data_IF_157759869684
#
_entry.id   IF_157759869684
#
_cell.length_a   1.000
_cell.length_b   1.000
_cell.length_c   1.000
_cell.angle_alpha   90.00
_cell.angle_beta   90.00
_cell.angle_gamma   90.00
#
_symmetry.space_group_name_H-M   'P 1'
#
loop_
_entity.id
_entity.type
_entity.pdbx_description
1 polymer ?
#
# COMPACT_ATOMS: atom_id res chain seq x y z
N UNK A 1 58.94 -7.21 -39.62
CA UNK A 1 58.46 -6.47 -38.29
C UNK A 1 57.06 -6.64 -38.91
N UNK A 2 56.18 -7.49 -38.24
CA UNK A 2 55.12 -7.12 -37.84
C UNK A 2 55.14 -6.46 -37.18
N UNK A 3 53.92 -5.29 -37.14
CA UNK A 3 53.63 -4.42 -36.32
C UNK A 3 52.41 -4.89 -35.64
N UNK A 4 52.47 -5.21 -34.52
CA UNK A 4 51.50 -5.53 -33.38
C UNK A 4 50.07 -4.85 -33.53
N UNK A 5 48.50 -5.42 -33.50
CA UNK A 5 47.83 -4.75 -33.25
C UNK A 5 47.70 -3.33 -32.12
N UNK A 6 46.87 -2.18 -32.50
CA UNK A 6 47.03 -1.71 -31.11
C UNK A 6 45.84 -2.15 -30.50
N UNK A 7 46.42 -2.16 -28.65
CA UNK A 7 45.33 -2.65 -27.38
C UNK A 7 44.39 -1.71 -27.88
N UNK A 8 43.39 -2.28 -27.78
CA UNK A 8 41.77 -1.68 -27.19
C UNK A 8 41.99 -1.35 -25.80
N UNK A 9 42.23 -0.42 -25.61
CA UNK A 9 41.67 0.46 -24.16
C UNK A 9 40.81 -0.45 -23.37
N UNK A 10 40.31 -0.76 -22.27
CA UNK A 10 39.53 -1.13 -21.31
C UNK A 10 38.78 -0.31 -21.18
N UNK A 11 37.36 -0.82 -21.99
CA UNK A 11 36.09 0.30 -22.27
C UNK A 11 35.60 0.71 -20.04
N UNK A 12 35.50 1.56 -20.04
CA UNK A 12 35.45 2.17 -18.69
C UNK A 12 33.94 1.33 -18.39
N UNK A 13 33.95 0.43 -17.93
CA UNK A 13 32.37 0.17 -16.85
C UNK A 13 31.96 1.46 -16.46
N UNK A 14 30.39 1.31 -17.19
CA UNK A 14 29.74 2.95 -16.09
C UNK A 14 29.70 2.53 -15.23
N UNK A 15 30.41 3.66 -14.25
CA UNK A 15 30.18 3.60 -12.91
C UNK A 15 28.67 3.62 -12.33
N UNK A 16 28.34 2.95 -11.04
CA UNK A 16 26.57 2.54 -11.08
C UNK A 16 26.69 3.87 -9.66
N UNK A 17 25.65 4.34 -11.03
CA UNK A 17 25.55 5.57 -10.21
C UNK A 17 24.76 5.46 -8.60
N UNK A 18 25.52 5.66 -7.75
CA UNK A 18 25.23 5.65 -6.25
C UNK A 18 23.55 6.20 -6.26
N UNK A 19 22.62 5.88 -6.20
CA UNK A 19 21.59 6.84 -5.67
C UNK A 19 20.39 7.87 -6.97
N UNK A 20 20.18 6.97 -8.08
CA UNK A 20 19.22 8.36 -8.78
C UNK A 20 17.87 8.85 -8.01
N UNK A 21 17.96 9.64 -7.14
CA UNK A 21 17.15 10.52 -6.72
C UNK A 21 16.02 10.65 -7.69
N UNK A 22 16.34 11.11 -8.44
CA UNK A 22 15.45 11.59 -9.83
C UNK A 22 14.56 10.56 -10.24
N UNK A 23 15.08 9.62 -10.51
CA UNK A 23 14.04 8.39 -11.12
C UNK A 23 13.52 7.89 -9.74
N UNK A 24 14.20 7.85 -8.71
CA UNK A 24 13.26 7.10 -7.66
C UNK A 24 12.21 8.08 -7.37
N UNK A 25 12.20 9.62 -7.73
CA UNK A 25 10.90 10.46 -7.42
C UNK A 25 9.83 10.03 -8.42
N UNK A 26 10.42 10.08 -9.92
CA UNK A 26 9.50 9.85 -10.69
C UNK A 26 8.52 8.52 -10.59
N UNK A 27 9.77 7.62 -10.06
CA UNK A 27 8.35 5.79 -9.87
C UNK A 27 7.55 6.06 -8.39
N UNK A 28 8.10 7.07 -7.65
CA UNK A 28 7.75 7.37 -6.58
C UNK A 28 6.04 7.78 -6.62
N UNK A 29 6.50 8.81 -8.04
CA UNK A 29 4.81 10.01 -8.10
C UNK A 29 4.49 8.87 -9.28
N UNK A 30 4.64 8.37 -10.36
CA UNK A 30 4.34 7.63 -11.14
C UNK A 30 3.02 6.90 -10.21
N UNK A 31 3.88 5.72 -9.24
CA UNK A 31 3.15 5.05 -8.59
C UNK A 31 2.28 5.65 -7.43
N UNK A 32 2.26 6.28 -7.27
CA UNK A 32 1.14 7.50 -6.14
C UNK A 32 0.25 7.92 -7.04
N UNK A 33 0.28 7.84 -8.36
CA UNK A 33 -0.55 8.43 -9.11
C UNK A 33 -1.83 7.46 -9.62
N UNK A 34 -0.86 6.49 -9.94
CA UNK A 34 -1.38 5.06 -10.01
C UNK A 34 -2.19 4.55 -9.11
N UNK A 35 -1.94 4.29 -7.83
CA UNK A 35 -2.31 4.18 -6.56
C UNK A 35 -3.41 4.67 -5.95
N UNK A 36 -3.50 6.56 -6.45
CA UNK A 36 -4.44 6.91 -6.02
C UNK A 36 -5.72 6.99 -6.70
N UNK A 37 -5.39 6.74 -8.34
CA UNK A 37 -6.78 6.38 -9.72
C UNK A 37 -7.29 4.89 -9.01
N UNK A 38 -6.44 3.99 -8.55
CA UNK A 38 -7.34 2.38 -8.29
C UNK A 38 -7.77 2.80 -7.25
N UNK A 39 -7.04 3.24 -6.08
CA UNK A 39 -8.11 3.50 -4.80
C UNK A 39 -9.20 4.26 -5.09
N UNK A 40 -9.22 5.33 -5.58
CA UNK A 40 -10.72 6.46 -6.08
C UNK A 40 -11.45 5.35 -6.38
N UNK A 41 -11.05 4.29 -7.63
CA UNK A 41 -11.94 4.45 -8.63
C UNK A 41 -12.81 2.84 -8.00
N UNK A 42 -12.05 2.38 -6.95
CA UNK A 42 -12.55 1.46 -5.89
C UNK A 42 -13.21 1.60 -4.51
N UNK A 43 -12.82 2.62 -3.96
CA UNK A 43 -13.40 3.83 -2.72
C UNK A 43 -15.24 3.07 -2.79
N UNK A 44 -15.89 3.33 -3.74
CA UNK A 44 -17.62 2.75 -3.33
C UNK A 44 -17.55 1.59 -2.88
N UNK A 45 -16.99 0.70 -3.24
CA UNK A 45 -17.20 -0.88 -2.92
C UNK A 45 -16.33 -0.95 -1.94
N UNK A 46 -15.18 -0.19 -1.58
CA UNK A 46 -14.52 -0.60 -0.54
C UNK A 46 -15.35 0.32 0.82
N UNK A 47 -16.04 1.08 0.95
CA UNK A 47 -16.80 1.89 1.78
C UNK A 47 -18.28 0.89 1.74
N UNK A 48 -19.00 0.34 1.02
CA UNK A 48 -19.78 -0.73 1.37
C UNK A 48 -19.37 -2.11 1.97
N UNK A 49 -18.06 -2.57 1.63
CA UNK A 49 -17.76 -3.53 2.28
C UNK A 49 -17.67 -2.85 4.12
N UNK A 50 -17.02 -1.64 4.11
CA UNK A 50 -16.36 -1.56 5.55
C UNK A 50 -17.74 -1.14 6.06
N UNK A 51 -18.99 -0.49 5.84
CA UNK A 51 -20.25 -0.08 6.28
C UNK A 51 -20.90 -1.61 6.89
N UNK A 52 -20.93 -2.86 5.86
CA UNK A 52 -21.34 -3.79 6.33
C UNK A 52 -20.92 -4.74 7.30
N UNK A 53 -19.26 -4.68 7.21
CA UNK A 53 -18.65 -5.37 8.29
C UNK A 53 -18.53 -4.57 9.45
N UNK A 54 -18.71 -3.40 9.35
CA UNK A 54 -18.33 -2.76 11.20
C UNK A 54 -20.06 -1.94 11.58
N UNK A 55 -21.02 -2.12 11.06
CA UNK A 55 -22.11 -1.58 11.14
C UNK A 55 -22.91 -1.97 12.44
N UNK A 56 -22.35 -3.11 13.23
CA UNK A 56 -23.14 -3.60 13.93
C UNK A 56 -22.32 -3.38 15.66
N UNK A 57 -21.47 -2.78 15.21
CA UNK A 57 -20.49 -2.21 16.53
C UNK A 57 -20.16 -0.38 16.17
N UNK A 58 -21.30 -0.16 15.15
CA UNK A 58 -21.33 1.26 14.99
C UNK A 58 -22.71 1.92 16.18
N UNK A 59 -22.22 3.11 16.60
CA UNK A 59 -23.10 3.77 17.35
C UNK A 59 -24.13 4.42 16.81
N UNK A 60 -23.98 4.37 15.48
CA UNK A 60 -24.80 5.79 14.67
C UNK A 60 -26.01 4.67 14.00
N UNK A 61 -25.62 3.99 13.96
CA UNK A 61 -26.49 3.06 12.80
C UNK A 61 -27.06 2.19 14.03
N UNK A 62 -28.64 2.37 14.05
CA UNK A 62 -29.84 1.67 14.90
C UNK A 62 -29.32 0.43 13.95
N UNK A 63 -29.83 -0.84 15.49
CA UNK A 63 -30.10 -2.31 15.03
C UNK A 63 -31.57 -2.19 13.98
N UNK A 64 -32.15 -1.69 13.41
CA UNK A 64 -33.57 -1.39 12.46
C UNK A 64 -32.97 -0.93 11.10
N UNK A 65 -31.71 0.08 11.47
CA UNK A 65 -31.05 0.43 10.25
C UNK A 65 -30.26 0.32 9.37
N UNK A 66 -30.07 -1.02 10.08
CA UNK A 66 -28.83 -1.76 9.36
C UNK A 66 -29.00 -1.71 7.99
N UNK A 67 -28.06 -2.12 7.13
CA UNK A 67 -27.66 -1.97 5.31
C UNK A 67 -27.84 -3.50 5.32
N UNK A 68 -28.97 -4.36 5.29
CA UNK A 68 -29.36 -5.64 4.53
C UNK A 68 -28.51 -6.64 3.41
N UNK A 69 -27.39 -5.85 3.00
CA UNK A 69 -26.89 -6.40 1.76
C UNK A 69 -26.26 -4.90 1.03
N UNK A 70 -25.46 -5.47 -0.07
CA UNK A 70 -24.30 -4.94 -0.88
C UNK A 70 -25.03 -3.55 -1.66
N UNK A 71 -26.31 -4.49 -1.93
CA UNK A 71 -27.53 -3.57 -3.08
C UNK A 71 -27.97 -2.25 -2.19
N UNK A 72 -28.56 -2.95 -0.99
CA UNK A 72 -29.17 -1.96 -0.44
C UNK A 72 -28.65 -1.02 0.17
N UNK A 73 -27.10 -0.90 0.52
CA UNK A 73 -25.91 -0.22 0.57
C UNK A 73 -26.11 0.98 -0.25
N UNK A 74 -25.48 0.24 -1.47
CA UNK A 74 -25.28 1.32 -2.73
C UNK A 74 -26.21 2.07 -3.24
N UNK A 75 -27.42 1.44 -2.64
CA UNK A 75 -28.94 2.29 -2.45
C UNK A 75 -29.31 3.04 -2.08
N UNK A 76 -28.66 2.82 -0.53
CA UNK A 76 -29.40 3.66 0.41
C UNK A 76 -27.89 5.01 0.72
N UNK A 77 -27.23 4.38 0.38
CA UNK A 77 -25.79 5.85 0.70
C UNK A 77 -25.97 7.25 -0.04
N UNK A 78 -26.65 7.15 -1.36
CA UNK A 78 -26.68 8.30 -1.50
C UNK A 78 -27.90 9.06 -1.27
N UNK A 79 -28.54 8.59 -0.73
CA UNK A 79 -29.79 9.04 -0.59
C UNK A 79 -29.76 9.47 1.24
N UNK A 80 -29.03 8.80 1.93
CA UNK A 80 -28.95 8.95 3.08
C UNK A 80 -28.27 10.11 2.68
N UNK A 81 -27.02 10.24 2.40
CA UNK A 81 -25.40 10.50 2.95
C UNK A 81 -24.73 11.76 1.76
N UNK A 82 -25.90 11.41 0.31
CA UNK A 82 -24.94 12.15 -0.80
C UNK A 82 -24.45 11.34 -1.72
N UNK A 83 -24.38 11.53 -3.21
CA UNK A 83 -23.15 10.65 -3.87
C UNK A 83 -21.86 10.59 -3.31
N UNK A 84 -21.10 11.78 -3.03
CA UNK A 84 -20.07 12.01 -2.89
C UNK A 84 -19.59 10.76 -1.63
N UNK A 85 -20.65 10.70 -0.92
CA UNK A 85 -19.88 9.89 0.93
C UNK A 85 -19.12 8.77 0.14
N UNK A 86 -19.73 8.16 -0.82
CA UNK A 86 -18.92 7.09 -1.32
C UNK A 86 -17.75 7.27 -1.19
N UNK A 87 -16.24 8.12 -1.15
CA UNK A 87 -14.76 8.27 -0.80
C UNK A 87 -14.58 9.03 0.61
N UNK A 88 -16.27 9.23 1.24
CA UNK A 88 -15.43 8.88 2.65
C UNK A 88 -14.59 8.42 3.14
N UNK A 89 -13.02 9.07 3.47
CA UNK A 89 -12.25 8.58 4.15
C UNK A 89 -11.30 7.97 3.21
N UNK A 90 -11.52 8.06 1.58
CA UNK A 90 -10.55 7.95 0.88
C UNK A 90 -9.09 8.56 0.45
N UNK A 91 -9.35 9.80 1.07
CA UNK A 91 -8.22 10.87 1.28
C UNK A 91 -6.90 10.34 1.81
N UNK A 92 -6.69 9.64 2.86
CA UNK A 92 -5.90 8.92 3.87
C UNK A 92 -5.69 7.78 3.30
N UNK A 93 -6.58 7.02 2.49
CA UNK A 93 -5.76 5.98 1.65
C UNK A 93 -5.11 6.55 0.69
N UNK A 94 -5.43 6.97 -0.25
CA UNK A 94 -4.36 7.77 -0.82
C UNK A 94 -2.78 8.26 0.08
N UNK A 95 -3.10 8.87 0.19
CA UNK A 95 -1.75 9.66 1.39
C UNK A 95 -1.01 8.51 1.63
N UNK A 96 -1.57 7.32 2.57
CA UNK A 96 -0.99 6.47 3.08
C UNK A 96 0.01 5.45 1.93
N UNK A 97 -0.07 5.68 0.86
CA UNK A 97 0.88 5.55 -0.22
C UNK A 97 2.62 5.63 -0.17
N UNK A 98 2.75 6.90 0.04
CA UNK A 98 3.89 7.51 0.48
C UNK A 98 4.56 7.11 1.38
N UNK A 99 4.19 7.32 2.47
CA UNK A 99 5.23 6.74 3.79
C UNK A 99 5.33 5.63 3.47
N UNK A 100 4.01 4.52 3.31
CA UNK A 100 4.13 3.32 3.09
C UNK A 100 5.53 3.09 1.96
N UNK A 101 5.45 3.75 0.82
CA UNK A 101 6.28 3.15 0.02
C UNK A 101 7.97 3.82 0.29
N UNK A 102 8.04 4.93 1.06
CA UNK A 102 9.28 5.27 2.31
C UNK A 102 9.51 4.13 3.00
N UNK A 103 8.79 4.03 3.55
CA UNK A 103 9.08 2.57 4.52
C UNK A 103 9.64 1.41 3.99
N UNK A 104 9.07 1.06 2.80
CA UNK A 104 9.53 -0.34 1.58
C UNK A 104 10.81 0.32 1.46
N UNK A 105 11.13 1.45 0.62
CA UNK A 105 11.96 1.92 0.46
C UNK A 105 13.11 1.32 1.52
N UNK A 106 13.23 2.54 2.73
CA UNK A 106 14.08 1.88 3.62
C UNK A 106 14.52 0.56 4.04
N UNK A 107 13.56 -0.31 4.81
CA UNK A 107 13.32 -1.37 5.70
C UNK A 107 13.73 -2.47 4.26
N UNK A 108 12.62 -2.48 3.17
CA UNK A 108 12.70 -3.78 2.68
C UNK A 108 13.72 -4.81 2.77
N UNK A 109 15.06 -4.19 1.64
CA UNK A 109 16.08 -4.81 1.39
C UNK A 109 16.33 -5.23 2.56
N UNK A 110 16.74 -4.45 4.19
CA UNK A 110 17.47 -4.83 4.99
C UNK A 110 16.72 -5.82 5.98
N UNK A 111 15.69 -5.63 6.01
CA UNK A 111 14.75 -7.04 6.25
C UNK A 111 15.05 -8.42 5.48
N UNK A 112 14.84 -8.52 4.19
CA UNK A 112 15.06 -9.11 3.41
C UNK A 112 16.71 -10.14 3.35
N UNK A 113 17.72 -8.94 3.64
CA UNK A 113 18.83 -9.29 3.74
C UNK A 113 19.56 -10.04 5.55
N UNK A 114 18.59 -9.32 6.12
CA UNK A 114 18.36 -10.23 7.86
C UNK A 114 17.73 -11.24 7.62
N UNK A 115 16.77 -11.60 7.01
CA UNK A 115 16.13 -12.66 7.40
C UNK A 115 15.99 -13.90 5.98
N UNK A 116 16.76 -13.39 4.80
CA UNK A 116 16.70 -14.33 3.31
C UNK A 116 18.50 -14.52 3.17
N UNK A 117 19.33 -13.96 4.04
CA UNK A 117 20.61 -13.89 3.51
C UNK A 117 21.24 -15.50 3.50
N UNK A 118 21.55 -16.22 2.67
CA UNK A 118 21.95 -17.94 2.80
C UNK A 118 21.47 -18.57 3.06
N UNK A 119 19.96 -18.54 2.48
CA UNK A 119 18.72 -19.05 2.41
C UNK A 119 18.28 -19.35 1.04
N UNK A 120 18.69 -20.87 0.77
CA UNK A 120 18.33 -21.36 -0.61
C UNK A 120 16.98 -21.76 -0.81
N UNK A 121 16.20 -20.92 -1.79
CA UNK A 121 14.86 -21.57 -2.15
C UNK A 121 14.88 -22.96 -2.69
N UNK A 122 15.78 -23.58 -3.52
CA UNK A 122 15.42 -24.69 -3.94
C UNK A 122 15.60 -25.81 -3.35
N UNK A 123 16.63 -25.74 -2.44
CA UNK A 123 17.06 -26.93 -1.14
C UNK A 123 16.61 -26.80 0.31
N UNK A 124 16.09 -25.62 0.52
CA UNK A 124 15.43 -25.45 1.70
C UNK A 124 14.18 -24.50 1.62
N UNK A 125 13.40 -25.06 0.97
CA UNK A 125 12.08 -24.35 0.96
C UNK A 125 11.53 -23.93 2.41
N UNK A 126 11.22 -24.73 3.04
CA UNK A 126 10.60 -24.16 4.82
C UNK A 126 11.54 -23.59 5.21
N UNK A 127 12.78 -23.70 5.31
CA UNK A 127 13.49 -22.37 5.77
C UNK A 127 13.61 -21.01 4.99
N UNK A 128 13.47 -21.29 3.47
CA UNK A 128 13.04 -19.88 2.75
C UNK A 128 11.41 -19.28 3.11
N UNK A 129 10.66 -20.56 3.42
CA UNK A 129 9.13 -19.59 3.53
C UNK A 129 8.88 -19.03 4.85
N UNK A 130 9.80 -19.61 5.97
CA UNK A 130 9.87 -18.79 7.42
C UNK A 130 10.41 -18.00 7.19
N UNK A 131 11.94 -17.71 6.94
CA UNK A 131 12.63 -16.50 6.44
C UNK A 131 11.55 -15.40 5.85
N UNK A 132 10.91 -15.73 4.47
CA UNK A 132 10.14 -14.80 3.92
C UNK A 132 9.20 -14.53 4.59
N UNK A 133 8.25 -15.45 5.60
CA UNK A 133 7.31 -14.90 6.56
C UNK A 133 7.70 -13.98 7.55
N UNK A 134 8.75 -14.01 8.20
CA UNK A 134 9.61 -13.57 9.33
C UNK A 134 9.95 -11.86 8.39
N UNK A 135 10.45 -12.09 7.16
CA UNK A 135 10.80 -10.54 6.62
C UNK A 135 9.53 -9.62 6.40
N UNK A 136 8.58 -10.92 5.82
CA UNK A 136 7.23 -9.73 5.47
C UNK A 136 6.60 -9.23 6.82
N UNK A 137 6.55 -9.86 7.70
CA UNK A 137 5.79 -9.84 8.98
C UNK A 137 6.29 -8.54 9.71
N UNK A 138 7.84 -8.68 9.71
CA UNK A 138 8.82 -7.31 10.57
C UNK A 138 8.53 -6.50 9.74
N UNK A 139 8.80 -6.26 8.40
CA UNK A 139 8.47 -4.89 7.41
C UNK A 139 7.33 -4.59 7.39
N UNK A 140 6.21 -5.40 7.38
CA UNK A 140 4.60 -4.99 7.94
C UNK A 140 4.26 -4.38 9.23
N UNK A 141 5.28 -4.95 10.32
CA UNK A 141 4.42 -4.10 11.90
C UNK A 141 5.91 -2.57 11.45
N UNK A 142 6.70 -2.49 11.37
CA UNK A 142 7.40 -1.49 10.98
C UNK A 142 6.71 -0.37 10.40
N UNK A 143 6.09 -0.84 9.17
CA UNK A 143 5.17 0.27 8.32
C UNK A 143 3.60 0.44 9.19
N UNK A 144 3.64 -0.35 9.75
CA UNK A 144 2.35 -0.13 10.76
C UNK A 144 2.87 0.81 12.29
N UNK A 145 4.05 1.06 12.54
CA UNK A 145 4.17 1.50 13.51
C UNK A 145 3.96 2.94 13.30
N UNK A 146 4.36 3.36 11.55
CA UNK A 146 4.06 4.92 11.29
C UNK A 146 2.71 5.01 10.62
N UNK A 147 2.09 3.88 9.81
CA UNK A 147 0.82 4.40 8.91
C UNK A 147 -0.40 4.14 9.55
N UNK A 148 -0.25 3.37 10.65
CA UNK A 148 -1.66 2.87 11.24
C UNK A 148 -2.60 4.13 11.76
N UNK A 149 -1.85 5.60 12.21
CA UNK A 149 -3.02 6.61 12.39
C UNK A 149 -3.78 6.71 11.40
N UNK A 150 -3.05 6.65 9.73
CA UNK A 150 -3.94 7.32 8.85
C UNK A 150 -4.82 6.02 8.56
N UNK A 151 -4.48 4.54 8.72
CA UNK A 151 -5.37 3.40 8.75
C UNK A 151 -6.59 3.36 9.61
N UNK A 152 -6.67 4.20 10.86
CA UNK A 152 -7.27 4.40 11.56
C UNK A 152 -8.54 5.50 11.40
N UNK A 153 -7.46 6.18 10.67
CA UNK A 153 -8.63 7.65 10.39
C UNK A 153 -9.58 7.55 8.91
N UNK A 154 -8.96 6.60 7.70
CA UNK A 154 -9.62 5.97 7.09
C UNK A 154 -10.73 5.02 7.34
N UNK A 155 -10.65 4.12 8.40
CA UNK A 155 -11.77 3.28 8.96
C UNK A 155 -13.27 4.08 9.66
N UNK A 156 -12.52 5.13 10.28
CA UNK A 156 -13.28 5.56 11.20
C UNK A 156 -14.27 6.94 10.22
N UNK A 157 -13.47 7.25 9.25
CA UNK A 157 -14.31 7.99 8.27
C UNK A 157 -14.86 7.38 7.34
N UNK A 158 -14.35 6.12 6.81
CA UNK A 158 -15.46 5.17 6.14
C UNK A 158 -16.39 4.75 6.56
N UNK A 159 -16.49 4.42 7.88
CA UNK A 159 -17.73 4.07 8.93
C UNK A 159 -18.56 4.66 9.21
N UNK A 160 -18.44 6.45 9.12
CA UNK A 160 -19.07 7.09 9.67
C UNK A 160 -20.42 7.80 8.84
N UNK A 161 -21.42 8.04 9.30
CA UNK A 161 -22.58 7.74 8.49
C UNK A 161 -23.26 9.38 8.57
N UNK A 162 -22.81 10.04 9.48
CA UNK A 162 -23.09 11.76 9.73
C UNK A 162 -23.03 12.10 8.82
N UNK A 163 -24.88 13.03 8.64
CA UNK A 163 -25.11 13.93 7.53
C UNK A 163 -24.13 15.18 7.51
N UNK A 164 -23.50 15.68 7.94
CA UNK A 164 -22.58 16.96 8.13
C UNK A 164 -21.05 16.83 8.20
N UNK A 165 -20.79 17.68 7.02
CA UNK A 165 -19.25 17.98 6.57
C UNK A 165 -18.41 18.61 7.70
#
# INVERSE_FOLDING_TARGET
>A
MQRDPPKKKPEKKPEKRLFDAASFGKDLLAGGVAAAVSKTAVAPIERVKLLLQVQASSKQISPEAQYKGMVDCLVRIPREQGFFSFWRGNLANVIRYFPTQALNFAFKDKYKQLFMSGVNKEKQFWRWFFANLASGGAAGATSLCVVYPLDFARTRLGADIGKEW
#
